data_IF_780841924354
#
_entry.id   IF_780841924354
#
_cell.length_a   1.000
_cell.length_b   1.000
_cell.length_c   1.000
_cell.angle_alpha   90.00
_cell.angle_beta   90.00
_cell.angle_gamma   90.00
#
_symmetry.space_group_name_H-M   'P 1'
#
loop_
_entity.id
_entity.type
_entity.pdbx_description
1 polymer ?
#
# COMPACT_ATOMS: atom_id res chain seq x y z
N UNK A 1 5.43 -16.05 7.82
CA UNK A 1 5.84 -16.63 6.92
C UNK A 1 4.84 -16.72 5.79
N UNK A 2 6.14 -16.31 4.68
CA UNK A 2 5.44 -16.05 3.05
C UNK A 2 5.67 -17.28 2.64
N UNK A 3 4.30 -17.84 1.96
CA UNK A 3 3.95 -18.93 1.43
C UNK A 3 4.87 -19.13 0.31
N UNK A 4 5.22 -17.86 -0.52
CA UNK A 4 6.35 -18.50 -1.60
C UNK A 4 7.22 -17.17 -1.76
N UNK A 5 8.03 -17.30 -2.59
CA UNK A 5 9.25 -15.90 -2.89
C UNK A 5 8.60 -14.76 -2.76
N UNK A 6 9.17 -14.05 -2.49
CA UNK A 6 9.13 -12.54 -2.52
C UNK A 6 9.66 -11.44 -3.77
N UNK A 7 8.85 -11.01 -4.83
CA UNK A 7 9.17 -10.81 -6.03
C UNK A 7 9.32 -9.17 -6.34
N UNK A 8 8.90 -8.38 -5.08
CA UNK A 8 8.38 -7.07 -5.39
C UNK A 8 8.22 -6.60 -4.02
N UNK A 9 8.71 -5.10 -3.73
CA UNK A 9 7.89 -4.84 -2.65
C UNK A 9 7.72 -3.36 -2.43
N UNK A 10 6.88 -2.45 -1.96
CA UNK A 10 6.45 -1.22 -1.38
C UNK A 10 6.55 -1.03 -0.29
N UNK A 11 6.85 0.08 0.09
CA UNK A 11 6.75 0.71 1.51
C UNK A 11 6.24 2.42 0.86
N UNK A 12 5.56 2.75 2.11
CA UNK A 12 4.84 4.02 1.51
C UNK A 12 5.16 5.31 2.42
N UNK A 13 5.57 6.73 1.85
CA UNK A 13 6.08 7.56 2.22
C UNK A 13 5.26 7.57 3.92
N UNK A 14 6.40 8.15 5.10
CA UNK A 14 5.93 8.62 6.21
C UNK A 14 4.98 9.51 6.20
N UNK A 15 4.05 9.99 6.89
CA UNK A 15 3.34 11.04 6.98
C UNK A 15 3.83 11.69 7.62
N UNK A 16 3.54 13.00 7.39
CA UNK A 16 3.80 14.30 8.36
C UNK A 16 3.43 14.29 9.86
N UNK A 17 4.76 13.98 10.79
CA UNK A 17 4.04 13.82 12.07
C UNK A 17 4.49 12.56 12.48
N UNK A 18 4.97 11.67 11.88
CA UNK A 18 5.04 10.09 11.95
C UNK A 18 6.36 9.77 12.03
N UNK A 19 6.53 8.52 12.35
CA UNK A 19 8.21 8.20 12.36
C UNK A 19 8.67 7.04 11.51
N UNK A 20 7.55 6.44 10.95
CA UNK A 20 7.25 5.12 10.08
C UNK A 20 6.13 5.25 9.57
N UNK A 21 6.09 4.34 8.11
CA UNK A 21 5.31 4.10 7.45
C UNK A 21 3.76 2.90 8.45
N UNK A 22 2.95 2.86 7.61
CA UNK A 22 1.94 2.01 8.47
C UNK A 22 1.72 0.79 8.25
N UNK A 23 2.14 0.65 6.88
CA UNK A 23 2.01 -0.87 6.07
C UNK A 23 3.39 -0.43 4.90
N UNK A 24 3.58 -2.03 4.78
CA UNK A 24 4.30 -2.79 3.84
C UNK A 24 3.79 -3.74 3.02
N UNK A 25 3.58 -3.50 1.81
CA UNK A 25 2.69 -4.06 0.57
C UNK A 25 4.20 -4.80 0.06
N UNK A 26 3.92 -6.13 -0.28
CA UNK A 26 5.10 -7.11 -0.90
C UNK A 26 3.76 -8.07 -1.52
N UNK A 27 4.52 -8.30 -2.82
CA UNK A 27 4.23 -8.88 -4.17
C UNK A 27 5.26 -10.39 -4.16
N UNK A 28 4.06 -11.70 -4.10
CA UNK A 28 4.84 -12.91 -4.29
C UNK A 28 4.42 -13.39 -5.91
N UNK A 29 4.97 -14.88 -5.66
CA UNK A 29 5.56 -15.51 -7.01
C UNK A 29 3.89 -16.55 -7.12
N UNK A 30 3.05 -16.20 -5.81
CA UNK A 30 1.91 -17.13 -6.03
C UNK A 30 0.70 -16.25 -6.55
N UNK A 31 1.37 -15.21 -7.52
CA UNK A 31 0.30 -14.50 -8.09
C UNK A 31 -0.71 -13.72 -7.18
N UNK A 32 0.03 -12.88 -5.72
CA UNK A 32 -0.91 -12.52 -4.53
C UNK A 32 -0.25 -11.50 -4.33
N UNK A 33 -0.47 -10.62 -3.65
CA UNK A 33 -0.14 -9.14 -2.76
C UNK A 33 -0.84 -8.97 -1.55
N UNK A 34 0.08 -9.23 -0.58
CA UNK A 34 0.07 -8.84 0.59
C UNK A 34 0.31 -7.56 1.25
N UNK A 35 -0.29 -7.18 2.38
CA UNK A 35 -0.40 -6.11 3.09
C UNK A 35 0.44 -6.10 4.72
N UNK A 36 1.47 -5.59 4.64
CA UNK A 36 1.72 -6.35 5.96
C UNK A 36 1.88 -4.90 7.25
N UNK A 37 1.46 -5.12 8.35
CA UNK A 37 1.45 -4.09 9.07
C UNK A 37 2.87 -4.04 9.39
N UNK A 38 3.29 -2.65 9.67
CA UNK A 38 4.34 -2.07 10.49
C UNK A 38 4.44 -1.18 12.06
N UNK A 39 2.96 -1.39 12.33
CA UNK A 39 2.97 -0.56 13.60
C UNK A 39 3.60 -1.97 14.66
N UNK A 40 4.08 -0.91 15.59
CA UNK A 40 5.27 -1.33 16.61
C UNK A 40 4.32 -2.75 17.52
N UNK A 41 2.93 -2.42 17.67
CA UNK A 41 2.37 -3.09 18.84
C UNK A 41 1.98 -4.70 17.51
N UNK A 42 1.76 -4.27 16.68
CA UNK A 42 1.69 -5.69 15.70
C UNK A 42 2.48 -5.74 14.45
N UNK A 43 3.78 -5.87 14.48
CA UNK A 43 4.56 -5.83 13.77
C UNK A 43 4.80 -7.04 12.94
N UNK A 44 5.10 -6.82 11.89
CA UNK A 44 4.71 -7.95 10.77
C UNK A 44 3.82 -8.87 10.49
N UNK A 45 2.62 -8.16 10.92
CA UNK A 45 1.47 -9.19 10.97
C UNK A 45 0.24 -8.90 9.71
N UNK A 46 0.48 -10.11 9.00
CA UNK A 46 -0.08 -9.86 7.43
C UNK A 46 -2.30 -9.24 7.89
N UNK A 47 -1.83 -8.28 7.51
CA UNK A 47 -3.06 -7.42 7.15
C UNK A 47 -4.58 -7.49 6.49
N UNK A 48 -4.23 -8.19 4.72
CA UNK A 48 -4.91 -8.34 4.15
C UNK A 48 -4.20 -9.29 3.35
N UNK A 49 -4.81 -9.44 1.97
CA UNK A 49 -4.26 -10.34 0.75
C UNK A 49 -4.92 -10.15 -0.42
N UNK A 50 -4.50 -9.97 -0.90
CA UNK A 50 -5.47 -9.56 -2.64
C UNK A 50 -5.15 -10.80 -3.38
N UNK A 51 -5.91 -11.38 -4.44
CA UNK A 51 -5.29 -12.12 -5.35
C UNK A 51 -4.93 -11.30 -6.99
N UNK A 52 -4.07 -11.83 -7.80
CA UNK A 52 -3.59 -10.85 -8.86
C UNK A 52 -3.78 -11.77 -9.95
N UNK A 53 -4.36 -11.38 -11.51
CA UNK A 53 -4.27 -12.17 -12.66
C UNK A 53 -3.05 -12.63 -12.81
N UNK A 54 -2.03 -12.10 -13.14
CA UNK A 54 -0.84 -12.68 -13.32
C UNK A 54 0.48 -12.14 -11.83
N UNK A 55 1.50 -12.38 -11.81
CA UNK A 55 2.65 -12.08 -11.23
C UNK A 55 2.74 -10.69 -11.03
N UNK A 56 2.96 -10.11 -9.63
CA UNK A 56 3.22 -8.41 -9.53
C UNK A 56 4.66 -8.30 -10.05
N UNK A 57 5.02 -7.56 -10.77
CA UNK A 57 6.49 -6.94 -11.05
C UNK A 57 7.03 -5.99 -10.37
N UNK A 58 5.94 -4.70 -10.34
CA UNK A 58 6.24 -3.51 -9.58
C UNK A 58 5.28 -2.92 -8.29
N UNK A 59 5.55 -2.91 -7.70
CA UNK A 59 4.62 -1.87 -5.99
C UNK A 59 5.02 -0.45 -5.90
N UNK A 60 4.10 0.12 -5.82
CA UNK A 60 4.19 1.31 -5.45
C UNK A 60 2.96 1.99 -4.49
N UNK A 61 3.46 2.62 -3.31
CA UNK A 61 2.06 3.00 -2.42
C UNK A 61 2.32 4.57 -2.85
N UNK A 62 1.32 5.16 -2.83
CA UNK A 62 1.31 6.89 -2.78
C UNK A 62 0.02 7.08 -1.86
N UNK A 63 0.70 8.05 -1.38
CA UNK A 63 -0.47 8.87 -0.45
C UNK A 63 -0.91 10.05 -1.84
N UNK A 64 -2.09 9.76 -2.42
CA UNK A 64 -2.86 11.09 -3.14
C UNK A 64 -4.00 11.83 -1.91
N UNK A 65 -3.67 13.02 -2.24
CA UNK A 65 -4.53 13.85 -1.54
C UNK A 65 -5.62 14.88 -2.30
N UNK A 66 -6.62 14.53 -2.23
CA UNK A 66 -7.88 15.28 -2.86
C UNK A 66 -7.87 16.72 -2.49
N UNK A 67 -6.85 17.08 -3.41
CA UNK A 67 -6.84 18.76 -3.23
C UNK A 67 -8.02 19.52 -3.71
N UNK A 68 -9.39 19.26 -2.71
CA UNK A 68 -10.50 19.71 -3.07
C UNK A 68 -10.02 21.54 -1.91
N UNK A 69 -9.58 22.48 -2.94
CA UNK A 69 -9.26 23.71 -2.50
C UNK A 69 -10.61 23.97 -1.73
N UNK A 70 -11.64 23.90 -0.37
CA UNK A 70 -12.48 24.58 0.35
C UNK A 70 -12.07 25.78 0.38
N UNK A 71 -13.20 26.65 0.05
CA UNK A 71 -12.80 28.27 0.45
C UNK A 71 -12.04 28.66 1.12
N UNK A 72 -12.08 28.11 2.50
CA UNK A 72 -11.65 28.24 4.11
C UNK A 72 -10.42 28.09 4.34
N UNK A 73 -9.37 27.02 3.40
CA UNK A 73 -8.31 27.70 4.01
C UNK A 73 -7.58 26.73 4.95
N UNK A 74 -8.34 25.51 5.79
CA UNK A 74 -8.62 24.58 6.26
C UNK A 74 -8.01 23.34 4.87
N UNK A 75 -6.96 22.89 5.22
CA UNK A 75 -6.78 21.80 4.34
C UNK A 75 -7.25 20.36 5.33
N UNK A 76 -8.33 20.00 5.55
CA UNK A 76 -8.01 18.52 5.64
C UNK A 76 -7.81 17.90 4.76
N UNK A 77 -6.25 17.36 5.02
CA UNK A 77 -5.38 16.34 3.89
C UNK A 77 -5.73 15.02 5.07
N UNK A 78 -6.96 14.51 4.56
CA UNK A 78 -7.25 12.87 4.91
C UNK A 78 -6.68 12.32 3.63
N UNK A 79 -5.83 12.18 3.49
CA UNK A 79 -4.81 11.91 2.41
C UNK A 79 -5.11 10.35 1.92
N UNK A 80 -5.51 10.11 1.20
CA UNK A 80 -6.23 8.51 0.54
C UNK A 80 -4.73 7.91 -0.27
N UNK A 81 -4.32 7.05 0.67
CA UNK A 81 -3.19 5.80 0.37
C UNK A 81 -3.71 5.27 -0.74
N UNK A 82 -3.01 4.54 -1.76
CA UNK A 82 -3.09 3.84 -3.07
C UNK A 82 -2.43 2.90 -3.48
N UNK A 83 -2.60 1.76 -3.40
CA UNK A 83 -1.49 1.05 -3.97
C UNK A 83 -1.29 0.51 -5.40
N UNK A 84 -0.70 0.67 -6.44
CA UNK A 84 -0.39 0.43 -7.52
C UNK A 84 0.47 -0.57 -7.88
N UNK A 85 0.02 -1.40 -8.52
CA UNK A 85 0.25 -3.13 -8.91
C UNK A 85 0.66 -3.06 -10.14
N UNK A 86 1.61 -3.06 -10.53
CA UNK A 86 2.60 -3.30 -12.25
C UNK A 86 2.24 -4.67 -12.20
N UNK A 87 1.95 -5.58 -12.93
CA UNK A 87 1.91 -6.72 -13.51
C UNK A 87 2.64 -6.93 -14.44
N UNK A 88 3.07 -8.61 -14.97
CA UNK A 88 4.53 -8.70 -15.65
C UNK A 88 3.46 -8.94 -16.75
N UNK A 89 2.00 -8.88 -17.10
CA UNK A 89 1.67 -9.09 -18.10
C UNK A 89 1.24 -7.07 -19.20
N UNK A 90 1.87 -5.89 -18.28
CA UNK A 90 1.54 -4.77 -18.65
C UNK A 90 0.26 -4.03 -18.03
N UNK A 91 -0.27 -4.94 -17.59
CA UNK A 91 -1.21 -4.40 -16.58
C UNK A 91 -0.72 -3.55 -15.59
N UNK A 92 -1.70 -2.23 -14.77
CA UNK A 92 -1.19 -1.77 -13.81
C UNK A 92 -2.93 -1.55 -12.92
N UNK A 93 -2.91 -2.20 -11.80
CA UNK A 93 -4.21 -1.84 -10.69
C UNK A 93 -3.73 -1.18 -9.82
N UNK A 94 -4.78 -0.49 -9.71
CA UNK A 94 -4.70 0.55 -8.66
C UNK A 94 -6.11 0.21 -7.18
N UNK A 95 -5.65 -0.14 -6.31
CA UNK A 95 -6.54 -0.65 -4.88
C UNK A 95 -6.31 0.82 -3.79
N UNK A 96 -7.29 1.35 -3.42
CA UNK A 96 -7.33 1.69 -2.32
C UNK A 96 -7.17 1.15 -0.76
N UNK A 97 -5.84 1.88 0.02
CA UNK A 97 -5.39 1.33 1.34
C UNK A 97 -5.88 2.26 2.28
N UNK A 98 -7.24 1.56 3.24
CA UNK A 98 -7.68 2.14 4.05
C UNK A 98 -6.90 2.23 5.44
N UNK A 99 -6.60 3.34 5.69
CA UNK A 99 -5.96 3.26 6.86
C UNK A 99 -6.84 2.89 8.36
N UNK A 100 -6.97 1.49 8.41
CA UNK A 100 -7.76 1.15 9.56
C UNK A 100 -7.21 1.97 11.15
N UNK A 101 -8.13 1.95 11.60
CA UNK A 101 -8.02 2.51 12.94
C UNK A 101 -7.97 1.54 13.85
#
# INVERSE_FOLDING_TARGET
>A
KMPSDVMCMALGSVPAGEQRAWFLAVGLADNTVRIISLDPADCLSPRSMQALPSAAESLCIVEMGTGESNEEGTVSTAGCFYLNIGLTNGVLLRTVLDPVS
#
